data_IF_507409359928
#
_entry.id   IF_507409359928
#
_cell.length_a   1.000
_cell.length_b   1.000
_cell.length_c   1.000
_cell.angle_alpha   90.00
_cell.angle_beta   90.00
_cell.angle_gamma   90.00
#
_symmetry.space_group_name_H-M   'P 1'
#
loop_
_entity.id
_entity.type
_entity.pdbx_description
1 polymer ?
#
# COMPACT_ATOMS: atom_id res chain seq x y z
N UNK A 1 -66.99 20.73 -12.71
CA UNK A 1 -65.71 21.13 -12.00
C UNK A 1 -64.82 19.75 -11.91
N UNK A 2 -63.84 19.49 -12.87
CA UNK A 2 -62.94 19.00 -13.06
C UNK A 2 -61.46 19.14 -12.50
N UNK A 3 -61.10 17.91 -11.34
CA UNK A 3 -59.76 18.31 -11.16
C UNK A 3 -59.19 16.57 -11.35
N UNK A 4 -58.10 17.19 -12.65
CA UNK A 4 -57.24 15.99 -12.96
C UNK A 4 -56.27 15.96 -12.44
N UNK A 5 -56.24 14.39 -11.75
CA UNK A 5 -54.95 13.49 -11.47
C UNK A 5 -54.33 13.32 -12.72
N UNK A 6 -52.96 13.96 -12.48
CA UNK A 6 -51.79 14.32 -13.48
C UNK A 6 -51.02 13.02 -13.02
N UNK A 7 -50.61 12.20 -13.87
CA UNK A 7 -50.01 11.23 -13.83
C UNK A 7 -48.40 11.46 -14.45
N UNK A 8 -47.86 11.71 -13.29
CA UNK A 8 -46.00 11.72 -13.79
C UNK A 8 -45.72 10.03 -13.44
N UNK A 9 -45.62 9.32 -14.30
CA UNK A 9 -44.77 8.57 -14.57
C UNK A 9 -43.60 9.20 -14.60
N UNK A 10 -42.15 9.14 -14.08
CA UNK A 10 -40.76 9.27 -14.68
C UNK A 10 -39.55 8.24 -14.32
N UNK A 11 -39.21 7.93 -15.65
CA UNK A 11 -38.48 6.69 -15.53
C UNK A 11 -37.38 7.05 -14.73
N UNK A 12 -36.90 5.69 -14.41
CA UNK A 12 -35.67 5.04 -13.17
C UNK A 12 -34.33 5.47 -13.94
N UNK A 13 -33.43 6.15 -13.31
CA UNK A 13 -32.11 6.04 -13.77
C UNK A 13 -31.03 6.26 -11.96
N UNK A 14 -30.19 4.97 -12.11
CA UNK A 14 -28.85 5.35 -11.83
C UNK A 14 -28.83 4.85 -10.09
N UNK A 15 -27.89 4.26 -9.76
CA UNK A 15 -27.35 3.73 -8.74
C UNK A 15 -26.46 2.78 -8.94
N UNK A 16 -25.41 3.50 -10.11
CA UNK A 16 -23.85 3.01 -10.31
C UNK A 16 -23.12 2.68 -8.89
N UNK A 17 -23.76 1.70 -8.46
CA UNK A 17 -22.11 1.36 -7.22
C UNK A 17 -21.59 0.10 -6.76
N UNK A 18 -20.55 0.08 -8.09
CA UNK A 18 -19.86 -0.86 -8.61
C UNK A 18 -18.36 -0.62 -9.48
N UNK A 19 -17.83 0.12 -8.73
CA UNK A 19 -16.10 0.00 -9.48
C UNK A 19 -15.18 0.17 -8.59
N UNK A 20 -15.18 0.01 -7.35
CA UNK A 20 -13.96 0.51 -6.14
C UNK A 20 -13.19 -0.53 -5.97
N UNK A 21 -12.89 -1.75 -6.37
CA UNK A 21 -12.79 -2.89 -5.31
C UNK A 21 -11.41 -3.63 -6.78
N UNK A 22 -11.53 -3.44 -8.05
CA UNK A 22 -10.55 -4.05 -8.85
C UNK A 22 -9.55 -3.71 -9.28
N UNK A 23 -8.34 -2.54 -8.45
CA UNK A 23 -7.41 -1.97 -8.72
C UNK A 23 -5.96 -3.14 -8.15
N UNK A 24 -5.95 -3.39 -7.40
CA UNK A 24 -4.75 -4.42 -7.05
C UNK A 24 -4.62 -5.87 -7.86
N UNK A 25 -5.32 -6.51 -8.52
CA UNK A 25 -5.14 -7.53 -9.24
C UNK A 25 -4.61 -6.92 -10.58
N UNK A 26 -4.70 -6.00 -10.92
CA UNK A 26 -4.21 -4.99 -12.48
C UNK A 26 -2.42 -4.67 -12.19
N UNK A 27 -1.73 -4.97 -11.14
CA UNK A 27 -0.71 -4.62 -10.71
C UNK A 27 0.38 -5.25 -11.74
N UNK A 28 0.39 -6.18 -11.89
CA UNK A 28 1.41 -7.45 -12.93
C UNK A 28 1.04 -7.04 -14.12
N UNK A 29 0.30 -6.58 -14.85
CA UNK A 29 -0.21 -6.22 -15.80
C UNK A 29 0.24 -5.26 -16.42
N UNK A 30 0.03 -3.92 -15.55
CA UNK A 30 0.23 -2.71 -15.38
C UNK A 30 2.03 -2.96 -15.39
N UNK A 31 2.60 -3.68 -14.36
CA UNK A 31 4.03 -3.74 -14.43
C UNK A 31 4.77 -4.16 -15.64
N UNK A 32 4.02 -4.85 -16.74
CA UNK A 32 4.44 -5.25 -17.80
C UNK A 32 4.35 -4.55 -19.14
N UNK A 33 3.42 -3.69 -18.90
CA UNK A 33 3.67 -2.30 -20.06
C UNK A 33 4.30 -0.70 -19.52
N UNK A 34 4.85 -1.13 -18.00
CA UNK A 34 6.31 0.15 -17.62
C UNK A 34 7.60 -0.47 -18.47
N UNK A 35 8.19 -0.10 -18.74
CA UNK A 35 9.69 0.01 -19.18
C UNK A 35 10.56 1.08 -18.54
N UNK A 36 11.64 0.26 -17.70
CA UNK A 36 13.02 1.46 -17.29
C UNK A 36 13.28 2.54 -18.52
N UNK A 37 13.26 3.48 -18.00
CA UNK A 37 14.29 4.35 -19.14
C UNK A 37 13.38 4.68 -20.19
N UNK A 38 12.02 4.34 -20.57
CA UNK A 38 10.92 4.62 -21.35
C UNK A 38 9.61 5.16 -21.02
N UNK A 39 9.38 4.86 -19.98
CA UNK A 39 7.96 4.90 -19.58
C UNK A 39 7.93 6.17 -18.74
N UNK A 40 7.04 6.88 -19.09
CA UNK A 40 6.98 8.78 -18.43
C UNK A 40 6.26 8.70 -17.20
N UNK A 41 6.70 9.69 -16.14
CA UNK A 41 5.64 9.74 -14.68
C UNK A 41 4.09 9.52 -15.33
N UNK A 42 3.64 10.06 -16.22
CA UNK A 42 2.60 10.24 -16.68
C UNK A 42 1.79 8.58 -17.41
N UNK A 43 2.64 7.39 -17.84
CA UNK A 43 2.58 6.12 -18.03
C UNK A 43 2.34 5.78 -16.81
N UNK A 44 3.35 5.75 -15.75
CA UNK A 44 3.42 5.48 -14.29
C UNK A 44 1.84 5.66 -13.94
N UNK A 45 1.43 6.81 -13.59
CA UNK A 45 -0.29 7.08 -12.84
C UNK A 45 -1.11 6.79 -13.88
N UNK A 46 -0.80 6.55 -15.00
CA UNK A 46 -1.62 6.06 -15.71
C UNK A 46 -2.37 4.66 -15.41
N UNK A 47 -1.25 4.03 -14.79
CA UNK A 47 -1.32 2.87 -14.57
C UNK A 47 -1.62 2.12 -12.94
N UNK A 48 -0.73 2.77 -11.98
CA UNK A 48 -0.91 2.46 -10.80
C UNK A 48 -1.65 3.42 -10.42
N UNK A 49 -2.41 4.99 -10.93
CA UNK A 49 -3.12 5.76 -10.24
C UNK A 49 -2.21 6.61 -9.52
N UNK A 50 -2.51 7.57 -8.92
CA UNK A 50 -2.03 8.67 -8.28
C UNK A 50 -1.08 8.33 -6.88
N UNK A 51 0.08 8.50 -6.50
CA UNK A 51 0.88 7.64 -5.60
C UNK A 51 0.48 8.43 -4.35
N UNK A 52 0.19 7.28 -2.94
CA UNK A 52 0.17 7.65 -2.17
C UNK A 52 1.23 8.81 -1.25
N UNK A 53 2.37 8.79 -1.53
CA UNK A 53 3.04 10.01 -1.15
C UNK A 53 4.10 9.88 -2.25
N UNK A 54 4.72 10.76 -2.50
CA UNK A 54 6.03 11.34 -3.05
C UNK A 54 7.30 11.70 -2.08
N UNK A 55 8.21 10.67 -2.15
CA UNK A 55 9.41 11.15 -1.99
C UNK A 55 10.35 11.91 -2.35
N UNK A 56 10.97 12.49 -1.97
CA UNK A 56 12.36 13.65 -3.09
C UNK A 56 13.42 12.68 -2.92
N UNK A 57 14.50 12.53 -4.06
CA UNK A 57 15.20 11.94 -4.00
C UNK A 57 16.73 13.15 -4.23
N UNK A 58 17.57 12.84 -3.99
CA UNK A 58 18.78 13.69 -4.66
C UNK A 58 19.11 13.78 -6.24
N UNK A 59 19.36 15.08 -6.43
CA UNK A 59 19.44 14.85 -7.91
C UNK A 59 18.03 15.38 -8.52
N UNK A 60 16.92 15.24 -8.11
CA UNK A 60 15.85 15.94 -9.46
C UNK A 60 15.10 14.87 -9.10
N UNK A 61 15.55 14.01 -8.88
CA UNK A 61 14.31 11.90 -8.92
C UNK A 61 13.19 12.53 -7.43
N UNK A 62 12.44 11.65 -8.24
CA UNK A 62 10.94 11.40 -7.12
C UNK A 62 10.98 9.98 -7.19
N UNK A 63 10.48 9.41 -6.14
CA UNK A 63 10.34 7.93 -5.58
C UNK A 63 8.64 7.89 -5.20
N UNK A 64 7.58 7.55 -6.18
CA UNK A 64 6.34 7.11 -5.54
C UNK A 64 6.03 6.37 -4.93
N UNK A 65 5.00 6.52 -4.17
CA UNK A 65 5.23 5.15 -3.37
C UNK A 65 3.59 4.69 -3.49
N UNK A 66 3.46 3.69 -3.79
CA UNK A 66 2.25 2.83 -4.32
C UNK A 66 1.84 1.45 -2.98
N UNK A 67 1.32 2.15 -2.05
CA UNK A 67 0.63 1.12 -0.81
C UNK A 67 -0.82 0.66 -1.47
N UNK A 68 -0.89 -0.73 -1.25
CA UNK A 68 -1.90 -1.42 -1.37
C UNK A 68 -2.31 -2.23 -0.14
N UNK A 69 -2.17 -1.80 1.20
CA UNK A 69 -1.82 -2.49 2.34
C UNK A 69 -3.47 -1.64 2.71
N UNK A 70 -4.42 -1.96 3.45
CA UNK A 70 -4.49 -3.66 4.06
C UNK A 70 -4.90 -4.73 3.23
N UNK A 71 -5.79 -4.23 2.16
CA UNK A 71 -6.84 -5.16 1.04
C UNK A 71 -5.60 -6.38 0.61
N UNK A 72 -4.38 -5.58 -0.13
CA UNK A 72 -3.42 -6.16 -0.87
C UNK A 72 -2.15 -6.40 0.35
N UNK A 73 -1.16 -6.86 -0.37
CA UNK A 73 -0.24 -7.78 0.32
C UNK A 73 1.19 -7.27 -0.66
N UNK A 74 1.03 -6.44 -1.17
CA UNK A 74 2.56 -6.23 -1.98
C UNK A 74 2.37 -3.80 -1.84
N UNK A 75 3.72 -3.83 -1.46
CA UNK A 75 3.41 -2.27 -1.89
C UNK A 75 4.95 -2.17 -2.90
N UNK A 76 4.61 -0.79 -3.66
CA UNK A 76 5.38 -0.76 -4.47
C UNK A 76 6.57 0.97 -4.26
N UNK A 77 7.55 0.32 -4.91
CA UNK A 77 8.15 1.88 -4.84
C UNK A 77 9.13 2.48 -6.44
N UNK A 78 7.86 3.01 -7.06
CA UNK A 78 8.82 3.64 -8.15
C UNK A 78 9.41 4.99 -8.52
N UNK A 79 10.56 4.86 -9.11
CA UNK A 79 10.98 5.87 -9.11
C UNK A 79 10.93 6.83 -10.42
N UNK A 80 10.74 8.17 -10.30
CA UNK A 80 10.97 8.79 -11.64
C UNK A 80 12.19 9.90 -11.45
N UNK A 81 13.17 9.60 -12.96
CA UNK A 81 14.32 10.08 -12.85
C UNK A 81 14.12 11.35 -13.13
N UNK A 82 15.10 12.64 -12.88
CA UNK A 82 15.38 13.73 -13.47
C UNK A 82 14.80 14.46 -14.64
N UNK A 83 14.82 13.28 -15.67
CA UNK A 83 14.37 13.07 -17.29
C UNK A 83 13.06 12.94 -17.37
N UNK A 84 12.12 12.77 -16.02
CA UNK A 84 10.75 12.32 -16.05
C UNK A 84 10.06 11.07 -16.86
N UNK A 85 11.27 10.36 -16.49
CA UNK A 85 11.18 8.70 -16.82
C UNK A 85 11.19 7.95 -15.73
N UNK A 86 10.29 6.99 -16.04
CA UNK A 86 10.45 5.51 -14.54
C UNK A 86 11.89 4.95 -14.78
N UNK A 87 12.62 5.09 -13.61
CA UNK A 87 14.02 5.07 -13.44
C UNK A 87 13.80 3.23 -12.89
N UNK A 88 13.17 3.00 -12.05
CA UNK A 88 13.00 1.66 -11.26
C UNK A 88 11.84 1.68 -10.84
N UNK A 89 11.25 0.38 -10.58
CA UNK A 89 10.28 -0.42 -10.13
C UNK A 89 10.14 -1.36 -9.43
N UNK A 90 9.83 -0.91 -8.23
CA UNK A 90 9.84 -2.80 -7.14
C UNK A 90 9.43 -2.42 -6.31
N UNK A 91 9.15 -4.11 -6.19
CA UNK A 91 7.64 -4.26 -5.09
C UNK A 91 8.81 -4.53 -3.88
N UNK A 92 8.21 -3.96 -2.58
CA UNK A 92 9.26 -3.73 -1.58
C UNK A 92 8.91 -4.58 -0.28
N UNK A 93 7.86 -5.28 0.05
CA UNK A 93 7.20 -6.11 0.66
C UNK A 93 7.70 -7.36 0.75
N UNK A 94 9.49 -7.40 0.68
CA UNK A 94 10.43 -8.72 0.53
C UNK A 94 11.50 -8.86 1.67
N UNK A 95 11.87 -10.13 2.03
CA UNK A 95 12.08 -10.84 2.90
C UNK A 95 13.99 -10.27 2.95
N UNK A 96 14.19 -9.64 1.91
CA UNK A 96 15.90 -8.87 1.28
C UNK A 96 15.63 -7.55 2.21
N UNK A 97 14.44 -7.04 1.92
CA UNK A 97 13.64 -5.40 2.71
C UNK A 97 13.40 -5.58 4.50
N UNK A 98 12.58 -6.61 4.63
CA UNK A 98 12.72 -6.96 5.92
C UNK A 98 14.43 -7.44 6.95
N UNK A 99 14.87 -8.25 6.48
CA UNK A 99 16.30 -8.18 7.17
C UNK A 99 17.36 -6.83 7.08
N UNK A 100 16.78 -5.39 6.10
CA UNK A 100 16.85 -4.05 6.43
C UNK A 100 16.85 -3.77 7.15
N UNK A 101 15.39 -3.89 8.02
CA UNK A 101 14.87 -3.17 8.72
C UNK A 101 15.38 -3.60 10.42
N UNK A 102 16.39 -3.01 10.92
CA UNK A 102 17.04 -3.43 12.14
C UNK A 102 16.74 -2.44 13.30
N UNK A 103 17.21 -2.32 14.48
CA UNK A 103 17.19 -1.91 15.70
C UNK A 103 17.26 -0.80 15.83
N UNK A 104 17.19 0.29 16.31
CA UNK A 104 17.60 1.53 16.20
C UNK A 104 17.28 2.92 15.59
N UNK A 105 16.44 1.63 14.25
CA UNK A 105 15.96 3.24 12.66
C UNK A 105 14.75 3.04 13.09
N UNK A 106 15.14 4.88 12.38
CA UNK A 106 14.00 5.44 12.71
C UNK A 106 12.60 5.39 11.91
N UNK A 107 11.77 5.40 12.10
CA UNK A 107 10.80 4.89 11.35
C UNK A 107 10.38 5.52 9.90
N UNK A 108 10.62 6.39 9.77
CA UNK A 108 10.57 6.73 8.46
C UNK A 108 11.71 6.12 7.16
N UNK A 109 12.65 5.68 7.89
CA UNK A 109 13.49 4.76 7.38
C UNK A 109 13.00 3.75 7.00
N UNK A 110 12.06 2.63 8.10
CA UNK A 110 11.24 1.41 7.80
C UNK A 110 10.18 2.15 6.72
N UNK A 111 9.45 3.12 6.37
CA UNK A 111 8.65 3.33 5.59
C UNK A 111 9.54 3.84 4.25
N UNK A 112 10.92 3.87 3.97
CA UNK A 112 11.08 4.24 3.22
C UNK A 112 11.74 3.03 2.39
N UNK A 113 11.91 1.90 3.09
CA UNK A 113 11.88 0.46 2.52
C UNK A 113 10.88 -0.27 2.47
N UNK A 114 9.97 -0.36 2.89
CA UNK A 114 7.98 -0.43 3.00
C UNK A 114 7.31 -0.19 2.56
N UNK A 115 7.11 0.84 2.28
CA UNK A 115 5.83 1.81 2.26
C UNK A 115 4.94 1.73 3.82
N UNK A 116 3.59 2.12 3.24
CA UNK A 116 2.26 2.26 4.21
C UNK A 116 2.40 1.06 4.92
N UNK A 117 2.04 0.66 5.97
CA UNK A 117 1.51 -0.26 6.94
C UNK A 117 0.33 -0.50 6.72
N UNK A 118 -0.01 -1.66 6.69
CA UNK A 118 -1.63 -2.17 6.74
C UNK A 118 -2.38 -1.32 8.08
N UNK A 119 -1.14 -1.74 9.36
CA UNK A 119 -2.10 -1.35 10.82
C UNK A 119 -0.62 -0.79 11.64
N UNK A 120 -1.17 0.27 12.10
CA UNK A 120 0.04 0.51 13.28
C UNK A 120 -1.54 0.98 14.65
N UNK A 121 -0.80 0.54 15.78
CA UNK A 121 -1.30 -0.31 16.88
C UNK A 121 -0.30 0.32 17.85
N UNK A 122 -0.94 0.94 18.65
CA UNK A 122 -0.21 1.60 20.35
C UNK A 122 -0.87 0.55 21.20
N UNK A 123 0.71 0.14 22.13
CA UNK A 123 0.24 -0.65 23.16
C UNK A 123 0.75 -0.19 24.09
N UNK A 124 -0.12 -0.08 24.92
CA UNK A 124 0.07 1.28 26.39
C UNK A 124 0.80 0.76 27.34
N UNK A 125 -0.03 -0.40 27.65
CA UNK A 125 1.14 -1.18 28.68
C UNK A 125 2.43 -1.94 28.71
N UNK A 126 2.52 -1.93 27.92
CA UNK A 126 3.73 -2.38 26.94
C UNK A 126 5.00 -1.06 26.76
N UNK A 127 4.02 0.10 26.46
CA UNK A 127 5.12 1.30 25.97
C UNK A 127 5.88 1.29 24.97
N UNK A 128 4.84 0.82 23.99
CA UNK A 128 5.60 0.00 22.47
C UNK A 128 4.36 0.60 21.45
N UNK A 129 4.54 0.69 19.80
CA UNK A 129 3.61 0.97 18.78
C UNK A 129 4.28 -0.14 17.81
N UNK A 130 3.19 -1.06 17.36
CA UNK A 130 3.31 -1.97 16.38
C UNK A 130 2.98 -1.63 15.14
N UNK A 131 3.70 -1.65 14.06
CA UNK A 131 3.38 -1.73 12.66
C UNK A 131 3.37 -2.91 11.80
N UNK A 132 2.19 -3.26 11.14
CA UNK A 132 2.28 -4.06 10.58
C UNK A 132 1.58 -4.25 8.99
N UNK A 133 2.96 -5.24 8.73
CA UNK A 133 2.26 -5.31 7.01
C UNK A 133 2.30 -6.70 6.59
N UNK A 134 1.27 -6.88 5.84
CA UNK A 134 0.90 -7.96 5.01
C UNK A 134 2.06 -8.47 3.51
N UNK A 135 2.10 -9.49 3.95
CA UNK A 135 2.73 -10.08 2.71
C UNK A 135 2.22 -11.49 2.27
N UNK A 136 2.60 -11.60 0.83
CA UNK A 136 2.67 -13.05 0.53
C UNK A 136 3.70 -13.63 1.17
N UNK A 137 4.26 -14.68 1.46
CA UNK A 137 5.39 -15.51 1.60
C UNK A 137 5.69 -16.66 0.76
N UNK A 138 6.51 -16.87 0.03
CA UNK A 138 6.22 -17.95 -0.97
C UNK A 138 6.80 -19.17 -0.47
N UNK A 139 5.88 -20.20 -1.00
CA UNK A 139 5.15 -20.12 -2.39
C UNK A 139 3.61 -19.56 -2.43
N UNK A 140 3.20 -19.31 -1.19
CA UNK A 140 1.36 -19.12 -1.43
C UNK A 140 1.21 -18.50 0.34
N UNK A 141 1.62 -18.29 1.10
CA UNK A 141 1.23 -18.04 2.35
C UNK A 141 0.95 -16.47 2.68
N UNK A 142 -0.20 -16.03 3.14
CA UNK A 142 -0.01 -14.79 3.65
C UNK A 142 0.34 -14.80 5.52
N UNK A 143 1.04 -13.75 5.00
CA UNK A 143 1.75 -13.64 6.93
C UNK A 143 1.89 -11.68 7.02
N UNK A 144 2.24 -11.35 8.20
CA UNK A 144 2.43 -10.12 8.20
C UNK A 144 4.08 -9.81 9.20
N UNK A 145 4.54 -9.13 8.34
CA UNK A 145 5.77 -8.39 8.14
C UNK A 145 5.41 -7.57 10.13
N UNK A 146 6.02 -7.54 11.70
CA UNK A 146 5.53 -6.65 12.49
C UNK A 146 6.93 -5.85 12.90
N UNK A 147 6.86 -4.79 12.94
CA UNK A 147 7.51 -3.74 13.23
C UNK A 147 7.65 -3.33 14.46
N UNK A 148 8.21 -3.42 15.76
CA UNK A 148 8.12 -3.37 17.18
C UNK A 148 8.66 -1.78 18.02
N UNK A 149 7.81 -0.10 17.84
CA UNK A 149 8.69 0.23 17.97
C UNK A 149 8.84 1.44 19.44
N UNK A 150 9.74 1.87 19.71
CA UNK A 150 9.23 2.49 20.81
C UNK A 150 8.84 3.95 20.69
N UNK A 151 8.04 4.44 21.54
CA UNK A 151 7.52 5.68 21.96
C UNK A 151 8.07 6.87 21.09
N UNK A 152 9.54 6.54 20.65
CA UNK A 152 10.11 7.61 20.24
C UNK A 152 10.06 7.05 18.16
N UNK A 153 9.44 6.03 17.82
CA UNK A 153 9.66 5.45 16.58
C UNK A 153 10.99 5.19 15.79
N UNK A 154 11.58 4.52 16.95
CA UNK A 154 12.44 3.99 16.43
C UNK A 154 12.55 2.26 16.76
N UNK A 155 12.73 1.38 15.96
CA UNK A 155 12.50 0.07 15.96
C UNK A 155 13.26 -0.51 17.03
N UNK A 156 12.45 -1.39 18.23
CA UNK A 156 13.04 -2.52 18.92
C UNK A 156 13.57 -3.42 18.32
N UNK A 157 12.69 -4.16 17.42
CA UNK A 157 12.49 -5.58 17.05
C UNK A 157 11.27 -5.96 16.21
N UNK A 158 12.03 -6.72 14.88
CA UNK A 158 10.91 -6.74 13.92
C UNK A 158 10.37 -8.62 14.25
N UNK A 159 9.29 -8.99 13.66
CA UNK A 159 8.88 -10.36 14.00
C UNK A 159 7.56 -10.70 12.67
N UNK A 160 8.23 -11.83 12.08
CA UNK A 160 7.18 -12.33 11.33
C UNK A 160 6.07 -13.49 11.85
N UNK A 161 4.55 -12.83 11.67
CA UNK A 161 4.01 -13.43 12.47
C UNK A 161 2.81 -14.38 11.37
N UNK A 162 1.80 -14.86 11.73
CA UNK A 162 0.43 -15.07 10.86
C UNK A 162 -0.13 -14.24 10.47
N UNK A 163 -0.92 -14.37 9.33
CA UNK A 163 -2.06 -13.16 8.48
C UNK A 163 -2.97 -12.21 10.03
N UNK A 164 -2.90 -11.03 9.97
CA UNK A 164 -3.49 -10.49 11.12
C UNK A 164 -4.86 -10.30 10.86
N UNK A 165 -5.49 -10.98 9.97
CA UNK A 165 -6.67 -11.13 9.50
C UNK A 165 -7.41 -12.75 8.90
N UNK A 166 -6.40 -13.44 9.29
CA UNK A 166 -6.69 -14.87 9.29
C UNK A 166 -7.51 -15.67 10.52
N UNK A 167 -8.40 -16.27 10.30
CA UNK A 167 -9.11 -16.78 11.22
C UNK A 167 -8.61 -17.67 12.66
N UNK A 168 -7.35 -17.88 12.80
CA UNK A 168 -7.28 -17.72 14.29
C UNK A 168 -6.61 -16.46 15.00
N UNK A 169 -6.71 -15.40 14.31
CA UNK A 169 -6.63 -14.10 14.65
C UNK A 169 -7.81 -13.48 15.60
N UNK A 170 -8.86 -14.09 14.33
CA UNK A 170 -10.60 -13.30 14.60
C UNK A 170 -10.82 -13.46 16.40
N UNK A 171 -10.56 -14.13 17.22
CA UNK A 171 -11.22 -14.70 18.54
C UNK A 171 -10.33 -13.42 19.66
N UNK A 172 -9.68 -12.97 19.49
CA UNK A 172 -8.69 -12.29 21.10
C UNK A 172 -9.44 -11.07 20.97
N UNK A 173 -10.87 -10.88 21.33
CA UNK A 173 -11.22 -9.85 21.65
C UNK A 173 -11.27 -9.65 23.64
#
# INVERSE_FOLDING_TARGET
MIHRFDRLRTFGLTGLLGAALALAACDPQAIRELEEGVSSEADVVQRFGQPERVWPEAGGARTFEYNRQPEGLRNYMITIGPDGKMAALRQVLTADNFRRVQPGMGVEEVRRLLGKPAKQVPYQLQNQIVWTWKFLEPPSETKAFNVVLSPDYRVIRTEVGPDPDGPDMRGGG
#
